data_IF_433878986625
#
_entry.id   IF_433878986625
#
_cell.length_a   1.000
_cell.length_b   1.000
_cell.length_c   1.000
_cell.angle_alpha   90.00
_cell.angle_beta   90.00
_cell.angle_gamma   90.00
#
_symmetry.space_group_name_H-M   'P 1'
#
loop_
_entity.id
_entity.type
_entity.pdbx_description
1 polymer ?
#
# COMPACT_ATOMS: atom_id res chain seq x y z
N UNK A 1 -64.59 -10.59 -46.43
CA UNK A 1 -64.84 -10.46 -44.84
C UNK A 1 -63.32 -9.85 -44.83
N UNK A 2 -63.09 -8.80 -44.38
CA UNK A 2 -62.41 -7.72 -43.16
C UNK A 2 -61.13 -7.52 -44.51
N UNK A 3 -60.65 -6.67 -44.85
CA UNK A 3 -59.57 -5.94 -44.30
C UNK A 3 -59.47 -5.21 -43.37
N UNK A 4 -58.20 -4.99 -42.76
CA UNK A 4 -57.77 -3.85 -41.90
C UNK A 4 -56.10 -3.94 -41.98
N UNK A 5 -55.74 -2.89 -42.91
CA UNK A 5 -54.43 -2.36 -42.76
C UNK A 5 -54.21 -1.70 -41.23
N UNK A 6 -53.22 -0.97 -41.10
CA UNK A 6 -52.71 -0.18 -39.91
C UNK A 6 -51.46 -0.34 -39.95
N UNK A 7 -51.07 0.98 -40.82
CA UNK A 7 -49.61 1.88 -40.93
C UNK A 7 -48.96 2.43 -40.42
N UNK A 8 -47.44 2.08 -40.49
CA UNK A 8 -46.65 3.05 -40.07
C UNK A 8 -46.63 4.27 -39.20
N UNK A 9 -45.97 4.99 -38.47
CA UNK A 9 -45.31 5.98 -39.20
C UNK A 9 -43.33 6.23 -39.20
N UNK A 10 -43.65 6.91 -40.49
CA UNK A 10 -41.81 7.28 -40.41
C UNK A 10 -41.95 8.76 -39.90
N UNK A 11 -40.12 8.55 -39.34
CA UNK A 11 -39.32 9.76 -39.45
C UNK A 11 -38.16 9.64 -39.60
N UNK A 12 -37.91 10.24 -41.17
CA UNK A 12 -36.33 10.75 -41.48
C UNK A 12 -35.30 11.20 -40.93
N UNK A 13 -34.06 10.80 -41.38
CA UNK A 13 -32.75 11.47 -41.26
C UNK A 13 -32.77 13.13 -40.89
N UNK A 14 -31.64 12.68 -39.96
CA UNK A 14 -30.55 13.82 -40.81
C UNK A 14 -29.17 13.62 -40.41
N UNK A 15 -28.63 13.58 -41.08
CA UNK A 15 -27.06 13.17 -40.91
C UNK A 15 -25.95 14.38 -40.75
N UNK A 16 -25.48 14.52 -39.63
CA UNK A 16 -23.84 15.66 -39.90
C UNK A 16 -22.86 14.73 -39.73
N UNK A 17 -22.10 14.68 -40.39
CA UNK A 17 -20.42 13.93 -41.08
C UNK A 17 -19.95 15.24 -40.28
N UNK A 18 -18.54 15.02 -39.07
CA UNK A 18 -17.04 15.61 -39.27
C UNK A 18 -17.00 17.02 -39.34
N UNK A 19 -15.92 16.79 -38.14
CA UNK A 19 -14.95 17.61 -37.75
C UNK A 19 -14.68 19.01 -37.92
N UNK A 20 -13.71 19.34 -37.05
CA UNK A 20 -13.05 20.17 -36.99
C UNK A 20 -12.81 21.53 -35.56
N UNK A 21 -11.64 21.18 -34.63
CA UNK A 21 -10.69 22.08 -34.09
C UNK A 21 -11.79 23.31 -32.73
N UNK A 22 -11.54 22.98 -32.13
CA UNK A 22 -11.61 24.34 -30.49
C UNK A 22 -11.49 24.01 -29.38
N UNK A 23 -10.31 24.03 -28.25
CA UNK A 23 -10.72 24.46 -27.40
C UNK A 23 -11.93 24.49 -25.91
N UNK A 24 -11.74 23.61 -24.76
CA UNK A 24 -11.58 24.16 -23.97
C UNK A 24 -13.10 23.53 -23.06
N UNK A 25 -13.00 22.81 -22.31
CA UNK A 25 -13.85 22.31 -21.51
C UNK A 25 -13.81 21.31 -20.48
N UNK A 26 -13.51 21.55 -19.49
CA UNK A 26 -13.44 21.48 -17.91
C UNK A 26 -13.73 19.78 -17.57
N UNK A 27 -13.40 19.09 -17.23
CA UNK A 27 -12.77 17.54 -16.72
C UNK A 27 -13.26 18.14 -15.23
N UNK A 28 -13.96 17.39 -14.64
CA UNK A 28 -14.62 17.94 -13.26
C UNK A 28 -13.86 16.57 -12.88
N UNK A 29 -13.16 17.20 -12.24
CA UNK A 29 -12.08 16.74 -11.40
C UNK A 29 -12.72 16.12 -10.14
N UNK A 30 -13.37 14.99 -10.13
CA UNK A 30 -13.76 14.11 -8.54
C UNK A 30 -12.75 14.16 -7.71
N UNK A 31 -12.23 15.34 -7.09
CA UNK A 31 -11.47 15.36 -6.06
C UNK A 31 -11.86 14.19 -4.67
N UNK A 32 -11.45 13.26 -5.08
CA UNK A 32 -10.99 12.46 -3.55
C UNK A 32 -10.41 12.93 -2.20
N UNK A 33 -11.06 13.49 -1.71
CA UNK A 33 -10.00 14.50 -0.60
C UNK A 33 -9.95 12.50 0.75
N UNK A 34 -9.16 12.71 0.53
CA UNK A 34 -8.44 11.67 1.43
C UNK A 34 -7.79 12.53 3.03
N UNK A 35 -9.17 12.98 3.68
CA UNK A 35 -8.41 13.86 4.79
C UNK A 35 -8.94 12.58 5.99
N UNK A 36 -8.18 11.98 6.12
CA UNK A 36 -7.91 10.75 7.47
C UNK A 36 -6.40 11.21 8.03
N UNK A 37 -6.39 12.35 8.94
CA UNK A 37 -5.50 13.05 9.39
C UNK A 37 -5.75 12.77 10.86
N UNK A 38 -4.86 11.56 10.99
CA UNK A 38 -4.45 11.57 12.30
C UNK A 38 -2.88 12.36 12.41
N UNK A 39 -2.75 13.07 13.31
CA UNK A 39 -2.35 14.05 13.67
C UNK A 39 -0.79 13.69 14.55
N UNK A 40 -0.27 13.34 13.82
CA UNK A 40 1.33 13.02 14.16
C UNK A 40 1.98 14.42 14.37
N UNK A 41 2.79 14.10 15.89
CA UNK A 41 3.74 15.83 15.92
C UNK A 41 4.56 15.33 15.62
N UNK A 42 4.89 16.46 14.30
CA UNK A 42 6.31 15.86 13.53
C UNK A 42 6.83 17.52 13.71
N UNK A 43 7.74 17.67 14.29
CA UNK A 43 8.57 19.22 14.61
C UNK A 43 9.46 19.31 12.94
N UNK A 44 9.42 18.46 11.91
CA UNK A 44 10.03 18.58 11.17
C UNK A 44 11.67 18.38 11.16
N UNK A 45 11.99 17.75 12.62
CA UNK A 45 13.21 17.44 12.99
C UNK A 45 14.19 16.39 13.12
N UNK A 46 15.09 15.73 12.33
CA UNK A 46 15.87 14.33 12.43
C UNK A 46 15.28 13.59 13.73
N UNK A 47 14.31 12.64 13.59
CA UNK A 47 14.45 11.35 14.80
C UNK A 47 14.53 9.92 14.54
N UNK A 48 15.04 9.36 15.33
CA UNK A 48 15.03 7.99 15.59
C UNK A 48 14.23 7.54 15.88
N UNK A 49 13.45 7.92 16.72
CA UNK A 49 12.04 7.46 18.21
C UNK A 49 11.20 7.90 16.89
N UNK A 50 10.47 6.65 16.77
CA UNK A 50 8.75 7.01 16.46
C UNK A 50 7.99 8.81 16.98
N UNK A 51 7.56 9.22 15.97
CA UNK A 51 6.59 10.55 16.50
C UNK A 51 5.73 10.49 17.53
N UNK A 52 5.05 8.86 17.72
CA UNK A 52 4.02 8.87 18.56
C UNK A 52 4.30 7.95 19.61
N UNK A 53 5.17 7.08 19.57
CA UNK A 53 5.65 6.50 20.69
C UNK A 53 6.79 6.70 21.48
N UNK A 54 7.89 7.43 20.52
CA UNK A 54 9.52 7.85 21.14
C UNK A 54 9.68 6.77 21.05
N UNK A 55 9.91 5.43 20.60
CA UNK A 55 10.67 4.01 20.98
C UNK A 55 11.50 4.23 19.94
N UNK A 56 12.35 3.38 18.90
CA UNK A 56 13.52 3.40 18.70
C UNK A 56 13.09 2.23 17.60
N UNK A 57 12.97 3.28 15.93
CA UNK A 57 12.64 2.25 15.28
C UNK A 57 13.71 1.54 14.50
N UNK A 58 13.37 0.36 13.76
CA UNK A 58 14.41 -0.16 13.09
C UNK A 58 14.49 0.11 11.85
N UNK A 59 15.58 0.67 11.02
CA UNK A 59 16.33 1.08 9.99
C UNK A 59 15.43 0.06 8.88
N UNK A 60 14.97 0.64 7.30
CA UNK A 60 14.62 0.41 6.34
C UNK A 60 14.46 0.76 5.16
N UNK A 61 15.06 0.21 3.98
CA UNK A 61 15.25 0.95 2.76
C UNK A 61 14.00 1.56 2.00
N UNK A 62 14.13 2.73 1.33
CA UNK A 62 12.83 3.35 0.73
C UNK A 62 12.69 2.58 -0.57
N UNK A 63 12.77 1.51 -0.99
CA UNK A 63 12.05 0.49 -1.28
C UNK A 63 10.94 -0.33 -0.52
N UNK A 64 11.51 -0.69 0.32
CA UNK A 64 10.57 -1.26 1.63
C UNK A 64 8.98 -0.39 1.80
N UNK A 65 9.63 0.67 2.24
CA UNK A 65 8.01 1.64 2.12
C UNK A 65 7.77 1.55 1.15
N UNK A 66 8.36 1.98 0.30
CA UNK A 66 6.77 1.93 -1.00
C UNK A 66 6.42 1.26 -1.66
N UNK A 67 7.05 -0.11 -1.66
CA UNK A 67 6.14 -1.39 -1.38
C UNK A 67 4.91 -1.72 -0.56
N UNK A 68 5.39 -1.34 0.72
CA UNK A 68 4.02 -1.42 1.90
C UNK A 68 3.24 -0.35 1.59
N UNK A 69 3.37 1.01 1.10
CA UNK A 69 2.56 1.67 0.99
C UNK A 69 1.21 1.81 0.53
N UNK A 70 0.37 2.15 0.92
CA UNK A 70 -1.49 2.42 -0.01
C UNK A 70 -1.19 3.57 -0.70
N UNK A 71 0.22 3.79 -1.47
CA UNK A 71 -0.09 4.74 -2.25
C UNK A 71 0.56 4.00 -3.81
N UNK A 72 -0.64 4.24 -5.06
CA UNK A 72 -0.06 3.62 -6.03
C UNK A 72 1.30 4.46 -6.93
N UNK A 73 1.29 5.38 -6.86
CA UNK A 73 2.39 6.14 -6.98
C UNK A 73 3.81 5.90 -6.66
N UNK A 74 3.47 5.85 -5.02
CA UNK A 74 4.69 5.68 -4.63
C UNK A 74 5.29 4.18 -4.97
N UNK A 75 4.21 3.06 -5.20
CA UNK A 75 4.90 1.18 -5.73
C UNK A 75 5.39 1.79 -6.79
N UNK A 76 4.66 2.09 -7.80
CA UNK A 76 5.33 2.33 -9.50
C UNK A 76 6.35 2.76 -9.31
N UNK A 77 6.65 4.09 -8.54
CA UNK A 77 7.71 5.18 -8.77
C UNK A 77 8.35 5.44 -7.35
N UNK A 78 9.04 4.38 -7.06
CA UNK A 78 10.00 4.73 -5.54
C UNK A 78 10.86 5.01 -5.19
N UNK A 79 11.35 5.96 -6.55
CA UNK A 79 12.44 7.26 -6.58
C UNK A 79 11.60 8.59 -6.30
N UNK A 80 10.20 8.54 -6.09
CA UNK A 80 9.52 9.85 -5.89
C UNK A 80 9.64 10.07 -4.21
N UNK A 81 10.46 8.78 -3.01
CA UNK A 81 10.79 8.66 -1.64
C UNK A 81 11.93 9.60 -1.61
N UNK A 82 11.60 10.71 -1.12
CA UNK A 82 12.70 11.69 -0.52
C UNK A 82 14.25 10.86 -0.11
N UNK A 83 15.51 10.67 -0.34
CA UNK A 83 16.48 10.28 -0.44
C UNK A 83 16.44 10.69 1.45
N UNK A 84 16.07 10.14 2.18
CA UNK A 84 16.45 10.21 4.05
C UNK A 84 16.09 8.90 4.48
N UNK A 85 16.73 8.54 5.82
CA UNK A 85 16.14 7.16 6.52
C UNK A 85 14.99 6.85 6.97
N UNK A 86 14.46 5.63 6.60
CA UNK A 86 13.23 5.35 7.06
C UNK A 86 13.18 4.24 7.85
N UNK A 87 12.33 4.58 8.70
CA UNK A 87 12.27 3.39 10.31
C UNK A 87 10.61 3.14 10.10
N UNK A 88 10.61 1.58 10.74
CA UNK A 88 9.66 0.68 11.13
C UNK A 88 9.65 0.82 12.43
N UNK A 89 8.55 1.23 12.68
CA UNK A 89 8.36 1.13 14.13
C UNK A 89 7.26 0.41 14.99
N UNK A 90 8.38 -0.75 15.89
CA UNK A 90 7.44 -2.22 16.01
C UNK A 90 6.67 -2.18 17.00
N UNK A 91 6.71 -1.20 17.61
CA UNK A 91 5.72 -0.78 18.79
C UNK A 91 4.12 -1.57 18.26
N UNK A 92 4.01 -2.94 18.65
CA UNK A 92 2.24 -3.25 18.94
C UNK A 92 1.31 -2.41 18.78
N UNK A 93 1.27 -1.81 19.83
CA UNK A 93 0.09 -0.66 20.21
C UNK A 93 0.33 0.93 19.46
N UNK A 94 1.35 0.86 18.70
CA UNK A 94 1.47 2.09 18.10
C UNK A 94 1.06 1.81 17.02
N UNK A 95 0.27 3.04 16.87
CA UNK A 95 -0.80 2.66 14.95
C UNK A 95 0.56 3.33 13.47
N UNK A 96 1.32 4.23 14.23
CA UNK A 96 2.12 4.04 12.83
C UNK A 96 3.14 3.06 12.71
N UNK A 97 3.45 3.00 11.22
CA UNK A 97 3.99 1.41 10.84
C UNK A 97 5.61 2.04 10.56
N UNK A 98 4.82 3.30 9.55
CA UNK A 98 6.30 3.54 8.54
C UNK A 98 6.86 5.25 9.54
N UNK A 99 8.18 5.64 9.64
CA UNK A 99 8.01 7.04 9.22
C UNK A 99 9.84 7.72 8.94
N UNK A 100 9.81 8.73 8.55
CA UNK A 100 11.50 8.93 8.28
C UNK A 100 12.06 10.08 9.23
N UNK A 101 13.26 9.78 9.17
CA UNK A 101 13.75 10.43 10.35
C UNK A 101 13.37 12.27 10.31
N UNK A 102 13.54 12.63 8.75
CA UNK A 102 13.28 14.24 8.55
C UNK A 102 12.10 14.53 8.84
N UNK A 103 10.68 13.57 9.07
CA UNK A 103 9.34 13.78 9.32
C UNK A 103 8.62 14.26 8.19
N UNK A 104 9.12 13.57 6.64
CA UNK A 104 8.51 14.32 5.56
C UNK A 104 7.69 12.80 5.61
N UNK A 105 7.74 11.75 6.16
CA UNK A 105 6.82 10.65 6.17
C UNK A 105 6.37 10.14 7.42
N UNK A 106 4.95 9.68 7.90
CA UNK A 106 4.25 9.25 8.43
C UNK A 106 3.13 8.47 8.14
N UNK A 107 3.48 6.89 8.54
CA UNK A 107 2.19 5.91 8.20
C UNK A 107 2.04 5.55 8.86
N UNK A 108 0.49 5.25 9.36
CA UNK A 108 -0.09 4.27 10.03
C UNK A 108 -0.33 2.85 9.43
N UNK A 109 -1.08 2.10 10.27
CA UNK A 109 -0.89 0.71 9.85
C UNK A 109 -2.58 0.70 8.98
N UNK A 110 -3.09 1.74 8.83
CA UNK A 110 -4.57 2.06 8.03
C UNK A 110 -3.75 2.52 6.38
N UNK A 111 -3.13 3.20 6.41
CA UNK A 111 -2.46 3.31 5.02
C UNK A 111 -1.61 2.21 4.54
N UNK A 112 -0.96 1.42 4.85
CA UNK A 112 -0.47 -0.03 4.69
C UNK A 112 -1.46 -0.82 3.58
N UNK A 113 -0.57 -1.21 2.38
CA UNK A 113 -1.01 -2.10 1.57
C UNK A 113 -0.98 -3.41 1.88
N UNK A 114 -0.40 -3.86 2.98
CA UNK A 114 0.19 -4.77 3.72
C UNK A 114 -0.12 -4.77 5.49
N UNK A 115 -0.53 -5.93 5.78
CA UNK A 115 -0.65 -5.95 7.56
C UNK A 115 0.70 -6.43 7.54
N UNK A 116 1.26 -5.72 8.93
CA UNK A 116 2.54 -5.56 8.92
C UNK A 116 2.68 -6.56 10.68
N UNK A 117 3.31 -7.80 10.37
CA UNK A 117 2.57 -8.82 11.23
C UNK A 117 3.09 -8.18 13.26
N UNK A 118 4.31 -7.09 13.18
CA UNK A 118 4.55 -6.58 14.27
C UNK A 118 3.35 -5.88 14.92
N UNK A 119 2.28 -5.42 13.99
CA UNK A 119 1.30 -4.81 14.50
C UNK A 119 -0.03 -5.46 14.27
N UNK A 120 -0.15 -6.62 14.56
CA UNK A 120 -0.91 -7.86 14.31
C UNK A 120 -0.98 -8.72 15.06
N UNK A 121 -2.28 -9.41 15.50
CA UNK A 121 -2.56 -10.62 16.60
C UNK A 121 -2.98 -12.02 16.14
N UNK A 122 -3.19 -11.66 14.70
CA UNK A 122 -3.34 -12.58 13.78
C UNK A 122 -1.77 -13.67 13.40
N UNK A 123 -2.72 -14.86 14.50
CA UNK A 123 -1.15 -15.84 13.58
C UNK A 123 -0.75 -16.06 12.14
N UNK A 124 -1.83 -15.69 11.17
CA UNK A 124 -1.72 -15.94 9.81
C UNK A 124 -1.48 -15.15 9.08
N UNK A 125 -0.83 -13.73 9.95
CA UNK A 125 -0.52 -12.31 9.09
C UNK A 125 1.16 -13.09 8.51
N UNK A 126 1.55 -12.68 8.18
CA UNK A 126 3.01 -12.92 7.23
C UNK A 126 3.62 -12.38 7.91
N UNK A 127 4.71 -12.96 8.34
CA UNK A 127 6.11 -12.90 8.90
C UNK A 127 7.18 -12.61 8.16
N UNK A 128 7.26 -13.23 6.59
CA UNK A 128 8.24 -13.28 5.89
C UNK A 128 7.07 -12.85 4.21
N UNK A 129 7.02 -11.70 3.53
CA UNK A 129 6.10 -11.75 2.73
C UNK A 129 6.70 -12.21 1.51
N UNK A 130 8.05 -12.53 1.04
CA UNK A 130 8.52 -12.81 0.17
C UNK A 130 8.05 -14.82 0.03
N UNK A 131 8.46 -15.38 1.15
CA UNK A 131 7.92 -16.44 1.40
C UNK A 131 6.84 -17.33 1.92
N UNK A 132 5.87 -16.58 2.18
CA UNK A 132 5.08 -16.06 2.70
C UNK A 132 4.68 -17.27 3.99
N UNK A 133 5.83 -16.95 5.15
CA UNK A 133 5.87 -17.57 5.99
C UNK A 133 5.16 -16.98 7.17
N UNK A 134 4.08 -17.70 7.97
CA UNK A 134 3.33 -17.08 9.04
C UNK A 134 3.38 -17.02 10.16
N UNK A 135 3.21 -16.94 11.48
CA UNK A 135 3.20 -17.44 12.77
C UNK A 135 3.40 -18.47 13.28
N UNK A 136 1.78 -18.62 12.39
CA UNK A 136 1.06 -20.30 12.74
C UNK A 136 1.92 -21.23 11.51
N UNK A 137 2.25 -20.92 10.87
CA UNK A 137 3.30 -21.89 9.72
C UNK A 137 4.62 -22.08 10.96
N UNK A 138 5.03 -21.42 11.21
CA UNK A 138 6.44 -21.51 12.14
C UNK A 138 5.99 -22.63 13.23
N UNK A 139 4.78 -21.72 13.92
CA UNK A 139 4.66 -22.65 15.34
C UNK A 139 4.44 -24.34 15.13
N UNK A 140 3.57 -24.42 14.03
CA UNK A 140 3.21 -25.98 13.04
C UNK A 140 4.18 -27.23 13.33
N UNK A 141 5.47 -26.45 12.56
CA UNK A 141 6.41 -26.83 12.24
C UNK A 141 7.42 -27.44 13.15
N UNK A 142 7.50 -26.37 14.65
CA UNK A 142 7.94 -26.35 15.74
C UNK A 142 7.35 -28.00 16.69
N UNK A 143 5.81 -27.68 16.29
CA UNK A 143 4.93 -28.70 17.26
C UNK A 143 5.03 -30.37 16.73
N UNK A 144 5.17 -30.34 15.40
CA UNK A 144 5.31 -31.45 14.41
C UNK A 144 6.83 -32.09 14.60
N UNK A 145 7.16 -31.35 14.69
CA UNK A 145 9.40 -31.53 14.31
C UNK A 145 9.96 -31.67 15.78
N UNK A 146 9.77 -30.75 16.63
CA UNK A 146 10.13 -30.42 17.60
C UNK A 146 11.38 -28.63 17.53
N UNK A 147 11.52 -28.42 16.14
CA UNK A 147 12.17 -27.35 15.49
C UNK A 147 11.70 -26.83 14.68
N UNK A 148 12.33 -25.66 14.29
CA UNK A 148 12.21 -24.64 12.90
C UNK A 148 13.10 -24.46 12.01
N UNK A 149 12.95 -24.60 10.56
CA UNK A 149 14.03 -24.53 9.80
C UNK A 149 13.85 -23.54 8.88
N UNK A 150 12.77 -22.48 9.24
CA UNK A 150 12.40 -21.32 8.47
C UNK A 150 13.19 -20.04 8.32
N UNK A 151 14.26 -19.62 9.08
CA UNK A 151 15.07 -18.81 10.02
C UNK A 151 16.18 -18.92 8.63
N UNK A 152 16.47 -20.17 8.64
CA UNK A 152 17.50 -21.04 7.92
C UNK A 152 17.23 -20.13 6.60
N UNK A 153 16.16 -21.10 6.13
CA UNK A 153 15.48 -20.88 4.80
C UNK A 153 15.25 -19.63 4.42
N UNK A 154 14.74 -18.31 5.22
CA UNK A 154 14.83 -17.25 4.50
C UNK A 154 16.52 -16.48 4.35
N UNK A 155 16.97 -16.99 5.17
CA UNK A 155 18.30 -16.55 5.21
C UNK A 155 19.33 -16.77 3.99
N UNK A 156 19.02 -18.45 3.49
CA UNK A 156 19.72 -18.95 2.75
C UNK A 156 18.91 -17.91 0.88
N UNK A 157 17.48 -17.83 0.88
CA UNK A 157 17.09 -16.71 -0.07
C UNK A 157 17.16 -15.91 -0.27
N UNK A 158 17.50 -15.10 1.11
CA UNK A 158 17.91 -13.69 0.73
C UNK A 158 19.12 -13.40 0.49
N UNK A 159 20.08 -14.72 0.73
CA UNK A 159 21.17 -14.46 0.65
C UNK A 159 21.53 -14.37 -1.26
N UNK A 160 20.40 -15.71 -1.89
CA UNK A 160 20.51 -16.03 -3.35
C UNK A 160 19.89 -14.17 -4.09
N UNK A 161 19.57 -13.54 -3.27
CA UNK A 161 18.90 -12.02 -3.98
C UNK A 161 17.47 -12.69 -4.29
N UNK A 162 16.73 -13.18 -3.63
CA UNK A 162 15.53 -14.11 -3.94
C UNK A 162 14.44 -12.89 -3.30
N UNK A 163 14.88 -12.38 -2.67
CA UNK A 163 13.85 -11.37 -1.42
C UNK A 163 13.80 -10.29 -2.66
N UNK A 164 12.29 -9.67 -2.52
CA UNK A 164 11.76 -7.85 -2.93
C UNK A 164 11.19 -7.53 -2.13
N UNK A 165 11.29 -7.34 -0.84
CA UNK A 165 10.57 -6.28 0.16
C UNK A 165 12.06 -5.50 0.66
#
# INVERSE_FOLDING_TARGET
MGNQNMDQPEVSEKNEEDECCGVGGSHQELSVRLENKVSYQNDGRPSVGCPMCGRKGRNVSAFTVSVFLKDPILYLHPERLRPTIYRLCETPDCPVVYYSEDGSLTAAKLPSRVRVWQKESDPKVPVCYCFRHTVDSIFREILERGQTSVAQRISSEVKKGNCRC
#
